data_IF_482772047406
#
_entry.id   IF_482772047406
#
_cell.length_a   1.000
_cell.length_b   1.000
_cell.length_c   1.000
_cell.angle_alpha   90.00
_cell.angle_beta   90.00
_cell.angle_gamma   90.00
#
_symmetry.space_group_name_H-M   'P 1'
#
loop_
_entity.id
_entity.type
_entity.pdbx_description
1 polymer ?
#
# COMPACT_ATOMS: atom_id res chain seq x y z
N UNK A 1 -6.75 -33.72 -19.89
CA UNK A 1 -8.32 -32.39 -20.05
C UNK A 1 -8.26 -31.85 -21.43
N UNK A 2 -8.76 -31.62 -22.15
CA UNK A 2 -9.17 -31.12 -23.34
C UNK A 2 -9.23 -29.52 -22.74
N UNK A 3 -8.70 -28.50 -22.77
CA UNK A 3 -9.04 -27.43 -22.70
C UNK A 3 -8.92 -26.04 -23.55
N UNK A 4 -10.67 -25.36 -23.92
CA UNK A 4 -11.32 -24.79 -24.90
C UNK A 4 -11.01 -23.86 -24.35
N UNK A 5 -10.31 -22.86 -25.10
CA UNK A 5 -9.85 -21.00 -24.94
C UNK A 5 -11.55 -20.83 -25.03
N UNK A 6 -12.38 -19.90 -23.72
CA UNK A 6 -13.39 -19.06 -24.23
C UNK A 6 -13.45 -17.98 -25.55
N UNK A 7 -14.11 -18.09 -25.80
CA UNK A 7 -15.07 -16.87 -26.75
C UNK A 7 -15.30 -15.46 -26.81
N UNK A 8 -15.79 -15.73 -25.50
CA UNK A 8 -16.17 -14.29 -24.61
C UNK A 8 -15.40 -14.38 -23.17
N UNK A 9 -15.27 -12.85 -22.73
CA UNK A 9 -14.81 -13.04 -21.19
C UNK A 9 -15.67 -13.56 -19.96
N UNK A 10 -15.16 -14.49 -18.85
CA UNK A 10 -15.59 -15.29 -18.52
C UNK A 10 -15.39 -15.08 -16.89
N UNK A 11 -14.60 -14.12 -16.51
CA UNK A 11 -14.65 -13.80 -14.76
C UNK A 11 -14.34 -12.58 -14.82
N UNK A 12 -14.06 -11.23 -13.99
CA UNK A 12 -13.07 -10.66 -13.77
C UNK A 12 -12.77 -10.40 -12.10
N UNK A 13 -11.24 -10.19 -11.77
CA UNK A 13 -10.98 -10.42 -10.43
C UNK A 13 -10.43 -9.21 -10.24
N UNK A 14 -11.29 -8.35 -9.17
CA UNK A 14 -10.96 -6.99 -8.84
C UNK A 14 -9.98 -7.04 -7.36
N UNK A 15 -9.63 -5.95 -7.38
CA UNK A 15 -8.85 -5.72 -5.70
C UNK A 15 -9.79 -5.18 -5.87
N UNK A 16 -9.72 -4.39 -4.17
CA UNK A 16 -10.74 -3.86 -3.46
C UNK A 16 -10.38 -2.13 -3.09
N UNK A 17 -9.65 -1.58 -2.36
CA UNK A 17 -9.05 -0.66 -2.31
C UNK A 17 -8.20 0.22 -3.29
N UNK A 18 -9.62 1.19 -4.19
CA UNK A 18 -9.26 1.89 -4.98
C UNK A 18 -9.54 1.01 -6.24
N UNK A 19 -10.01 -0.11 -6.16
CA UNK A 19 -10.64 -0.51 -7.34
C UNK A 19 -12.52 -0.24 -7.52
N UNK A 20 -12.70 -1.22 -6.56
CA UNK A 20 -14.01 -1.06 -6.47
C UNK A 20 -14.68 -0.52 -4.71
N UNK A 21 -14.00 -0.05 -4.08
CA UNK A 21 -13.91 0.81 -2.80
C UNK A 21 -12.83 1.14 -2.40
N UNK A 22 -13.18 2.51 -1.54
CA UNK A 22 -11.84 3.24 -1.05
C UNK A 22 -11.72 4.01 -2.36
N UNK A 23 -12.16 5.04 -2.88
CA UNK A 23 -11.73 6.32 -3.53
C UNK A 23 -10.54 6.88 -3.28
N UNK A 24 -9.46 6.46 -3.98
CA UNK A 24 -8.27 6.98 -3.75
C UNK A 24 -7.29 5.84 -2.89
N UNK A 25 -7.95 4.71 -2.21
CA UNK A 25 -7.00 3.93 -1.37
C UNK A 25 -6.52 4.89 -0.06
N UNK A 26 -7.44 5.63 0.34
CA UNK A 26 -6.95 6.15 1.66
C UNK A 26 -6.72 5.87 2.94
N UNK A 27 -7.25 4.70 2.84
CA UNK A 27 -7.71 3.91 4.71
C UNK A 27 -6.49 3.09 4.84
N UNK A 28 -5.56 2.61 3.98
CA UNK A 28 -4.23 1.96 4.14
C UNK A 28 -3.34 3.18 4.51
N UNK A 29 -3.25 4.04 3.57
CA UNK A 29 -2.12 4.55 3.71
C UNK A 29 -2.56 5.73 4.77
N UNK A 30 -4.09 6.09 5.47
CA UNK A 30 -3.30 6.74 5.91
C UNK A 30 -3.14 5.96 7.78
N UNK A 31 -3.42 5.06 7.96
CA UNK A 31 -2.69 4.59 8.90
C UNK A 31 -1.50 4.40 9.16
N UNK A 32 -0.70 3.92 8.20
CA UNK A 32 0.98 4.60 8.02
C UNK A 32 1.28 6.24 8.64
N UNK A 33 0.59 6.76 7.91
CA UNK A 33 0.54 8.20 8.56
C UNK A 33 0.39 8.26 10.34
N UNK A 34 -0.01 7.94 10.62
CA UNK A 34 -0.68 7.93 12.08
C UNK A 34 0.24 6.90 12.74
N UNK A 35 0.07 5.74 12.57
CA UNK A 35 1.41 4.65 13.25
C UNK A 35 2.70 5.60 13.20
N UNK A 36 3.37 5.88 12.60
CA UNK A 36 4.90 6.55 12.47
C UNK A 36 4.81 7.62 13.23
N UNK A 37 3.36 8.67 12.88
CA UNK A 37 3.45 9.72 14.35
C UNK A 37 3.46 9.08 15.74
N UNK A 38 3.32 8.49 15.96
CA UNK A 38 3.10 7.95 17.50
C UNK A 38 4.43 8.22 17.38
N UNK A 39 6.09 7.22 16.83
CA UNK A 39 7.11 7.15 16.91
C UNK A 39 7.67 8.47 17.08
N UNK A 40 7.25 9.92 16.75
CA UNK A 40 7.13 10.93 16.44
C UNK A 40 7.87 11.03 15.43
N UNK A 41 8.08 10.29 14.15
CA UNK A 41 8.23 9.97 12.94
C UNK A 41 7.47 10.76 11.91
N UNK A 42 7.09 11.90 11.61
CA UNK A 42 6.29 12.15 10.21
C UNK A 42 6.46 11.93 9.23
N UNK A 43 5.73 11.14 8.65
CA UNK A 43 5.47 10.70 6.96
C UNK A 43 4.37 11.12 6.36
N UNK A 44 4.61 11.86 4.94
CA UNK A 44 3.68 12.31 4.11
C UNK A 44 2.41 10.94 3.33
N UNK A 45 1.71 11.59 3.24
CA UNK A 45 1.10 10.47 2.74
C UNK A 45 1.31 10.31 1.12
N UNK A 46 2.02 11.14 0.29
CA UNK A 46 2.76 10.16 -0.50
C UNK A 46 3.88 9.39 -0.43
N UNK A 47 4.60 9.28 1.00
CA UNK A 47 5.46 9.24 1.02
C UNK A 47 5.22 7.78 1.39
N UNK A 48 4.04 7.39 2.65
CA UNK A 48 3.54 6.32 2.84
C UNK A 48 2.68 5.48 1.85
N UNK A 49 2.36 6.08 0.35
CA UNK A 49 1.56 6.04 -0.73
C UNK A 49 3.04 4.76 -1.87
N UNK A 50 4.23 5.17 -1.66
CA UNK A 50 5.11 4.42 -2.64
C UNK A 50 5.24 2.80 -2.70
N UNK A 51 5.40 2.00 -1.65
CA UNK A 51 4.86 1.07 -1.84
C UNK A 51 3.15 0.17 -1.53
N UNK A 52 2.77 1.04 -1.80
CA UNK A 52 1.25 0.35 -1.80
C UNK A 52 0.89 -0.88 -2.77
N UNK A 53 -0.07 -1.72 -2.48
CA UNK A 53 0.00 -2.94 -2.66
C UNK A 53 0.99 -4.44 -2.57
N UNK A 54 1.94 -4.17 -1.60
CA UNK A 54 2.61 -4.61 -0.57
C UNK A 54 2.30 -5.34 0.26
N UNK A 55 2.18 -6.44 1.06
CA UNK A 55 1.99 -6.79 2.02
C UNK A 55 2.84 -6.23 3.04
N UNK A 56 1.69 -5.93 4.83
CA UNK A 56 1.96 -4.85 5.58
C UNK A 56 3.11 -5.11 5.91
N UNK A 57 3.53 -6.13 6.22
CA UNK A 57 5.25 -6.06 7.03
C UNK A 57 6.07 -5.60 5.72
N UNK A 58 6.46 -5.62 4.95
CA UNK A 58 6.83 -5.60 3.82
C UNK A 58 7.01 -4.02 3.48
N UNK A 59 5.69 -3.63 3.62
CA UNK A 59 5.49 -2.39 3.59
C UNK A 59 6.02 -1.24 4.10
N UNK A 60 6.00 -1.90 5.66
CA UNK A 60 6.72 -1.29 6.92
C UNK A 60 8.16 -0.85 6.52
N UNK A 61 8.20 -2.18 6.49
CA UNK A 61 10.12 -2.03 6.23
C UNK A 61 10.53 -1.24 4.88
N UNK A 62 10.20 -1.44 3.82
CA UNK A 62 10.02 -0.59 3.04
C UNK A 62 10.50 1.51 3.15
N UNK A 63 9.22 1.03 3.81
CA UNK A 63 9.46 2.62 4.62
C UNK A 63 10.41 2.96 5.46
N UNK A 64 10.47 2.32 5.97
CA UNK A 64 11.84 2.47 7.14
C UNK A 64 12.98 2.54 6.31
N UNK A 65 13.26 1.97 5.31
CA UNK A 65 14.36 1.88 4.49
C UNK A 65 14.87 3.35 3.74
N UNK A 66 13.33 4.13 3.63
CA UNK A 66 13.67 5.22 2.53
C UNK A 66 14.56 6.45 3.43
N UNK A 67 15.53 7.01 2.49
CA UNK A 67 16.68 7.44 3.61
C UNK A 67 16.43 8.74 4.22
N UNK A 68 15.14 9.28 3.96
CA UNK A 68 14.38 10.69 4.51
C UNK A 68 13.61 9.86 5.93
N UNK A 69 13.05 8.82 5.82
CA UNK A 69 12.30 8.42 6.94
C UNK A 69 12.96 7.86 7.98
N UNK A 70 14.36 6.95 7.57
CA UNK A 70 15.33 6.53 8.48
C UNK A 70 16.21 7.28 9.21
N UNK A 71 16.03 8.97 8.76
CA UNK A 71 17.00 9.85 9.52
C UNK A 71 16.48 10.14 10.15
N UNK A 72 14.88 10.15 10.11
CA UNK A 72 13.91 11.07 11.09
C UNK A 72 14.00 10.20 12.55
N UNK A 73 14.08 8.68 12.47
CA UNK A 73 14.08 7.70 13.16
C UNK A 73 15.32 8.06 14.10
N UNK A 74 16.35 8.36 13.68
CA UNK A 74 17.96 8.98 14.85
C UNK A 74 17.74 10.19 15.49
N UNK A 75 16.76 11.08 15.84
CA UNK A 75 16.62 11.98 16.03
C UNK A 75 15.94 11.69 17.87
#
# INVERSE_FOLDING_TARGET
MNYNQPATLQAAILDWAGTVVDFGSFAPTQIFVEAFAEFGVQVSLEEARGPMGMGKWDHIRTLCDIPAIAERYRA
#
